data_IF_773647521332
#
_entry.id   IF_773647521332
#
_cell.length_a   1.000
_cell.length_b   1.000
_cell.length_c   1.000
_cell.angle_alpha   90.00
_cell.angle_beta   90.00
_cell.angle_gamma   90.00
#
_symmetry.space_group_name_H-M   'P 1'
#
loop_
_entity.id
_entity.type
_entity.pdbx_description
1 polymer ?
#
# COMPACT_ATOMS: atom_id res chain seq x y z
N UNK A 1 -51.35 -39.27 -20.84
CA UNK A 1 -50.52 -40.36 -20.21
C UNK A 1 -49.12 -39.40 -19.74
N UNK A 2 -48.65 -39.57 -18.30
CA UNK A 2 -47.96 -39.51 -17.31
C UNK A 2 -47.88 -38.07 -17.47
N UNK A 3 -48.36 -37.62 -16.61
CA UNK A 3 -47.63 -36.39 -15.07
C UNK A 3 -46.89 -37.09 -14.33
N UNK A 4 -46.26 -36.57 -13.70
CA UNK A 4 -45.42 -36.37 -12.39
C UNK A 4 -44.52 -35.19 -12.11
N UNK A 5 -45.90 -33.84 -11.21
CA UNK A 5 -46.20 -33.79 -10.19
C UNK A 5 -44.44 -33.93 -9.34
N UNK A 6 -43.34 -32.58 -9.57
CA UNK A 6 -43.36 -31.85 -8.38
C UNK A 6 -43.49 -31.05 -8.02
N UNK A 7 -44.50 -30.76 -6.75
CA UNK A 7 -44.94 -29.55 -6.39
C UNK A 7 -44.80 -28.51 -6.07
N UNK A 8 -45.04 -27.50 -6.06
CA UNK A 8 -45.25 -26.00 -5.81
C UNK A 8 -44.33 -25.85 -4.10
N UNK A 9 -43.62 -24.96 -4.39
CA UNK A 9 -44.12 -24.19 -3.38
C UNK A 9 -43.47 -22.67 -3.28
N UNK A 10 -44.30 -21.63 -3.88
CA UNK A 10 -44.20 -20.18 -4.03
C UNK A 10 -44.04 -19.22 -2.81
N UNK A 11 -42.47 -18.94 -3.21
CA UNK A 11 -42.41 -17.21 -2.20
C UNK A 11 -41.59 -16.64 -3.01
N UNK A 12 -42.14 -15.51 -3.70
CA UNK A 12 -40.70 -14.24 -3.95
C UNK A 12 -40.28 -14.21 -4.79
N UNK A 13 -40.68 -13.39 -6.07
CA UNK A 13 -40.16 -12.57 -6.87
C UNK A 13 -38.54 -11.48 -6.74
N UNK A 14 -38.32 -10.89 -6.82
CA UNK A 14 -36.77 -10.91 -7.60
C UNK A 14 -35.75 -10.02 -7.54
N UNK A 15 -34.83 -10.97 -7.22
CA UNK A 15 -33.48 -9.77 -6.69
C UNK A 15 -32.49 -9.78 -7.70
N UNK A 16 -32.77 -8.91 -8.65
CA UNK A 16 -32.13 -8.70 -10.20
C UNK A 16 -30.78 -7.95 -9.84
N UNK A 17 -29.56 -9.01 -9.32
CA UNK A 17 -28.57 -8.56 -8.84
C UNK A 17 -27.53 -8.70 -9.98
N UNK A 18 -28.16 -7.31 -10.96
CA UNK A 18 -26.92 -7.24 -12.00
C UNK A 18 -24.93 -7.33 -11.58
N UNK A 19 -24.74 -8.25 -11.47
CA UNK A 19 -23.85 -8.44 -11.91
C UNK A 19 -22.95 -8.01 -13.31
N UNK A 20 -22.32 -6.73 -13.46
CA UNK A 20 -22.35 -6.22 -14.43
C UNK A 20 -20.29 -6.84 -14.48
N UNK A 21 -20.06 -7.33 -15.10
CA UNK A 21 -19.09 -8.00 -15.76
C UNK A 21 -18.01 -7.05 -15.76
N UNK A 22 -16.99 -6.38 -14.67
CA UNK A 22 -16.42 -5.38 -15.07
C UNK A 22 -15.22 -6.21 -15.40
N UNK A 23 -14.95 -6.77 -16.92
CA UNK A 23 -13.70 -6.25 -17.34
C UNK A 23 -12.83 -4.97 -17.46
N UNK A 24 -12.40 -5.15 -16.40
CA UNK A 24 -11.26 -3.82 -15.74
C UNK A 24 -10.23 -4.32 -17.35
N UNK A 25 -10.30 -3.22 -17.79
CA UNK A 25 -8.81 -2.92 -19.47
C UNK A 25 -7.74 -3.16 -18.66
N UNK A 26 -6.99 -3.62 -18.62
CA UNK A 26 -6.00 -3.77 -18.11
C UNK A 26 -4.70 -2.63 -18.89
N UNK A 27 -5.06 -1.48 -17.79
CA UNK A 27 -4.87 -0.04 -17.65
C UNK A 27 -3.22 0.05 -17.77
N UNK A 28 -2.24 0.45 -19.16
CA UNK A 28 -0.73 0.32 -18.97
C UNK A 28 -0.35 1.04 -18.07
N UNK A 29 0.10 0.18 -16.94
CA UNK A 29 0.58 0.85 -15.57
C UNK A 29 1.54 1.94 -16.32
N UNK A 30 2.34 3.02 -15.98
CA UNK A 30 3.45 3.75 -15.95
C UNK A 30 4.41 3.77 -15.00
N UNK A 31 5.60 2.99 -15.17
CA UNK A 31 6.53 2.52 -13.89
C UNK A 31 7.23 3.91 -13.85
N UNK A 32 8.54 3.98 -12.71
CA UNK A 32 8.67 4.82 -12.26
C UNK A 32 9.99 4.14 -11.10
N UNK A 33 11.25 4.82 -11.26
CA UNK A 33 12.15 4.04 -10.36
C UNK A 33 12.44 4.44 -8.52
N UNK A 34 12.26 4.14 -7.68
CA UNK A 34 12.27 3.88 -6.61
C UNK A 34 13.62 3.77 -5.93
N UNK A 35 14.31 4.11 -5.08
CA UNK A 35 15.53 4.14 -4.62
C UNK A 35 15.32 4.27 -3.17
N UNK A 36 15.43 3.04 -2.55
CA UNK A 36 15.94 2.60 -1.09
C UNK A 36 17.54 2.50 -0.74
N UNK A 37 17.32 3.53 0.55
CA UNK A 37 18.57 3.89 1.07
C UNK A 37 18.50 3.34 2.55
N UNK A 38 19.68 2.94 3.18
CA UNK A 38 19.95 2.16 4.35
C UNK A 38 21.27 3.20 5.15
N UNK A 39 20.93 3.43 6.44
CA UNK A 39 22.11 4.10 6.71
C UNK A 39 23.60 3.20 6.79
N UNK A 40 23.56 2.17 6.33
CA UNK A 40 25.17 1.99 6.02
C UNK A 40 25.57 1.90 4.96
N UNK A 41 24.51 2.59 4.04
CA UNK A 41 25.32 3.42 2.90
C UNK A 41 24.65 2.25 1.80
N UNK A 42 23.92 1.32 1.64
CA UNK A 42 23.22 0.10 1.04
C UNK A 42 22.51 1.30 0.14
N UNK A 43 22.14 1.06 -1.16
CA UNK A 43 20.97 1.44 -2.14
C UNK A 43 20.71 0.70 -3.13
N UNK A 44 18.92 -0.01 -2.91
CA UNK A 44 18.59 -0.49 -3.95
C UNK A 44 17.25 0.28 -5.03
N UNK A 45 17.73 -0.17 -5.96
CA UNK A 45 16.77 1.20 -7.04
C UNK A 45 15.66 0.17 -7.46
N UNK A 46 14.62 0.29 -7.54
CA UNK A 46 13.35 -1.05 -8.02
C UNK A 46 12.19 0.28 -8.86
N UNK A 47 11.24 -1.24 -9.47
CA UNK A 47 10.38 -0.60 -10.33
C UNK A 47 9.26 -0.52 -9.87
N UNK A 48 8.55 0.60 -9.96
CA UNK A 48 7.02 0.76 -9.19
C UNK A 48 6.27 1.12 -10.39
N UNK A 49 4.74 0.28 -9.84
CA UNK A 49 3.85 0.85 -10.66
C UNK A 49 3.37 2.09 -10.40
N UNK A 50 2.88 2.94 -11.12
CA UNK A 50 2.18 4.00 -10.56
C UNK A 50 0.91 3.32 -10.44
N UNK A 51 0.47 3.63 -9.09
CA UNK A 51 -0.96 3.72 -8.32
C UNK A 51 -1.07 2.20 -7.47
N UNK A 52 0.26 1.94 -7.20
CA UNK A 52 0.63 0.96 -6.57
C UNK A 52 0.80 1.85 -4.53
N UNK A 53 0.95 0.74 -3.73
CA UNK A 53 1.26 1.22 -2.52
C UNK A 53 3.12 1.28 -2.44
N UNK A 54 4.09 2.12 -1.56
CA UNK A 54 5.33 1.75 -1.31
C UNK A 54 5.36 0.65 -0.59
N UNK A 55 4.05 -0.40 0.18
CA UNK A 55 3.87 -1.88 0.57
C UNK A 55 4.00 -2.30 -0.09
N UNK A 56 2.88 -2.48 -1.76
CA UNK A 56 3.10 -3.23 -2.54
C UNK A 56 4.57 -2.86 -3.20
N UNK A 57 4.95 -2.13 -3.59
CA UNK A 57 6.29 -2.01 -4.18
C UNK A 57 7.48 -2.76 -3.72
N UNK A 58 7.28 -2.16 -1.87
CA UNK A 58 8.68 -3.56 -1.19
C UNK A 58 8.85 -4.94 -1.09
N UNK A 59 7.25 -5.11 -1.37
CA UNK A 59 6.93 -6.19 -1.28
C UNK A 59 7.35 -7.15 -2.56
N UNK A 60 6.53 -6.53 -3.40
CA UNK A 60 6.86 -6.98 -4.95
C UNK A 60 8.37 -7.07 -5.38
N UNK A 61 9.05 -6.31 -4.98
CA UNK A 61 10.50 -6.18 -5.47
C UNK A 61 11.39 -7.04 -4.46
N UNK A 62 10.93 -7.84 -3.67
CA UNK A 62 11.86 -8.39 -2.36
C UNK A 62 12.71 -7.47 -1.97
N UNK A 63 12.38 -6.35 -1.68
CA UNK A 63 13.38 -5.03 -0.96
C UNK A 63 13.20 -5.42 0.67
N UNK A 64 14.58 -5.78 0.96
CA UNK A 64 15.27 -6.46 2.32
C UNK A 64 15.28 -5.61 3.32
N UNK A 65 13.80 -5.59 3.83
CA UNK A 65 13.68 -4.18 5.25
C UNK A 65 12.65 -5.60 5.86
N UNK A 66 13.74 -5.91 7.15
CA UNK A 66 12.99 -6.80 7.90
C UNK A 66 12.27 -6.32 8.79
N UNK A 67 10.41 -7.36 8.67
CA UNK A 67 9.74 -6.75 9.46
C UNK A 67 8.59 -5.73 8.91
N UNK A 68 9.32 -5.24 7.26
CA UNK A 68 8.59 -4.32 6.79
C UNK A 68 6.81 -4.77 6.90
N UNK A 69 5.69 -3.31 6.82
CA UNK A 69 4.54 -3.72 6.72
C UNK A 69 3.76 -5.11 7.15
N UNK A 70 4.29 -5.30 8.63
CA UNK A 70 3.59 -6.30 9.91
C UNK A 70 2.25 -6.79 9.68
N UNK A 71 1.06 -5.19 9.42
CA UNK A 71 -0.08 -5.26 9.51
C UNK A 71 -0.81 -5.31 8.08
N UNK A 72 0.00 -5.46 7.08
CA UNK A 72 -0.42 -5.75 5.17
C UNK A 72 -0.98 -4.63 5.42
N UNK A 73 -1.24 -3.55 5.69
CA UNK A 73 -1.40 -2.38 5.25
C UNK A 73 -2.70 -1.59 5.84
N UNK A 74 -3.22 -2.63 6.83
CA UNK A 74 -4.41 -1.86 7.71
C UNK A 74 -4.24 -0.94 8.91
N UNK A 75 -3.57 -0.25 8.94
CA UNK A 75 -3.20 1.34 9.48
C UNK A 75 -2.86 0.76 10.77
N UNK A 76 -2.30 -0.43 11.58
CA UNK A 76 -2.62 -1.14 12.74
C UNK A 76 -0.98 -1.69 13.76
N UNK A 77 0.01 -0.76 12.50
CA UNK A 77 1.74 -1.29 13.56
C UNK A 77 2.27 0.22 12.44
N UNK A 78 3.22 0.33 12.61
CA UNK A 78 4.57 1.44 12.21
C UNK A 78 5.56 0.90 11.81
N UNK A 79 5.65 -0.39 11.43
CA UNK A 79 6.58 -1.32 10.68
C UNK A 79 6.75 -0.68 8.99
N UNK A 80 5.51 0.00 8.24
CA UNK A 80 6.24 0.14 7.11
C UNK A 80 6.71 1.69 6.91
N UNK A 81 7.16 2.37 8.25
CA UNK A 81 7.46 3.92 8.45
C UNK A 81 8.86 3.63 7.14
N UNK A 82 8.97 5.00 7.04
CA UNK A 82 9.56 5.45 5.43
C UNK A 82 10.05 6.76 5.61
N UNK A 83 11.38 7.03 5.43
CA UNK A 83 11.93 8.57 5.56
C UNK A 83 12.11 9.31 4.25
N UNK A 84 11.55 10.19 4.10
CA UNK A 84 11.45 10.92 2.20
C UNK A 84 12.64 12.15 2.45
N UNK A 85 13.40 12.61 1.60
CA UNK A 85 13.81 13.61 1.46
C UNK A 85 13.25 14.75 1.45
N UNK A 86 13.37 16.18 2.00
CA UNK A 86 12.77 17.59 2.22
C UNK A 86 12.04 17.66 0.53
N UNK A 87 13.16 17.56 -0.12
CA UNK A 87 12.35 17.39 -1.87
C UNK A 87 10.99 16.64 -2.01
N UNK A 88 11.36 15.51 -2.13
CA UNK A 88 10.42 14.38 -2.82
C UNK A 88 8.98 14.31 -1.42
N UNK A 89 9.48 14.38 -0.35
CA UNK A 89 7.85 14.98 0.80
C UNK A 89 7.02 15.50 0.17
N UNK A 90 7.25 17.34 -0.39
CA UNK A 90 6.91 18.13 -1.07
C UNK A 90 6.07 17.31 -2.55
N UNK A 91 6.45 16.16 -2.73
CA UNK A 91 5.33 15.60 -3.87
C UNK A 91 4.40 14.60 -3.51
N UNK A 92 4.37 14.11 -2.33
CA UNK A 92 3.35 13.16 -1.94
C UNK A 92 2.01 14.22 -2.55
N UNK A 93 1.19 13.64 -3.20
CA UNK A 93 -0.37 14.14 -3.37
C UNK A 93 -1.38 13.57 -2.18
N UNK A 94 -0.66 12.85 -1.69
CA UNK A 94 -1.95 12.65 -0.10
C UNK A 94 -1.26 13.12 0.69
N UNK A 95 -2.19 14.31 2.06
CA UNK A 95 -2.23 14.59 2.93
C UNK A 95 -1.52 13.39 3.80
N UNK A 96 -0.80 13.43 4.92
CA UNK A 96 -0.73 12.89 6.40
C UNK A 96 -2.64 12.77 7.31
N UNK A 97 -2.93 11.70 7.41
CA UNK A 97 -4.61 11.70 7.92
C UNK A 97 -3.94 11.34 9.52
N UNK A 98 -4.91 12.37 10.57
CA UNK A 98 -4.48 11.72 11.75
C UNK A 98 -3.92 10.28 12.87
N UNK A 99 -5.11 9.30 11.83
CA UNK A 99 -4.72 7.85 12.29
C UNK A 99 -3.38 7.74 11.78
N UNK A 100 -2.87 8.12 10.60
CA UNK A 100 -1.42 7.99 10.00
C UNK A 100 -0.17 8.43 10.90
N UNK A 101 -0.70 9.88 11.58
CA UNK A 101 0.26 10.65 12.43
C UNK A 101 0.21 9.84 13.99
N UNK A 102 -1.33 9.28 14.12
CA UNK A 102 -1.11 8.86 15.61
C UNK A 102 0.12 7.73 15.62
N UNK A 103 -0.09 6.81 14.71
CA UNK A 103 0.81 5.53 14.33
C UNK A 103 1.98 5.76 14.26
N UNK A 104 2.59 7.21 13.40
CA UNK A 104 3.57 7.49 13.03
C UNK A 104 4.46 7.90 14.07
N UNK A 105 3.95 8.36 15.20
CA UNK A 105 4.55 8.73 16.55
C UNK A 105 5.25 8.06 17.28
N UNK A 106 4.36 6.67 17.09
CA UNK A 106 4.98 5.52 17.57
C UNK A 106 6.05 4.73 17.10
N UNK A 107 6.61 5.16 15.74
CA UNK A 107 7.62 4.87 15.00
C UNK A 107 8.97 5.39 15.16
N UNK A 108 9.76 4.62 15.53
CA UNK A 108 11.46 4.67 15.83
C UNK A 108 12.12 5.98 15.05
N UNK A 109 12.39 6.73 15.28
CA UNK A 109 13.28 7.82 14.43
C UNK A 109 12.39 8.20 13.24
N UNK A 110 10.55 8.65 13.78
CA UNK A 110 10.30 9.39 13.25
C UNK A 110 10.52 10.85 12.78
N UNK A 111 10.53 11.62 11.78
CA UNK A 111 10.85 12.72 11.31
C UNK A 111 9.81 13.55 10.80
N UNK A 112 10.03 14.84 10.31
CA UNK A 112 9.22 15.75 9.83
C UNK A 112 8.85 15.11 8.28
N UNK A 113 9.64 14.38 7.93
CA UNK A 113 9.20 13.95 6.32
C UNK A 113 9.26 12.25 6.13
N UNK A 114 8.47 11.82 7.59
CA UNK A 114 8.63 10.64 7.78
C UNK A 114 6.58 10.45 7.37
N UNK A 115 6.66 8.62 6.66
CA UNK A 115 5.46 8.67 6.59
C UNK A 115 5.29 7.10 6.68
N UNK A 116 4.21 6.44 6.74
CA UNK A 116 3.40 5.22 6.62
C UNK A 116 3.83 4.80 5.34
N UNK A 117 4.60 3.71 4.52
CA UNK A 117 4.52 3.88 3.25
C UNK A 117 3.46 2.64 2.60
N UNK A 118 2.74 1.99 3.11
CA UNK A 118 1.38 1.82 3.05
C UNK A 118 0.30 3.03 2.67
N UNK A 119 0.74 3.99 2.96
CA UNK A 119 -0.24 5.00 3.07
C UNK A 119 0.28 5.93 1.96
N UNK A 120 1.34 5.36 1.28
CA UNK A 120 1.44 6.25 0.18
C UNK A 120 1.31 5.55 -1.18
N UNK A 121 0.94 6.08 -1.96
CA UNK A 121 0.28 5.91 -3.46
C UNK A 121 1.39 6.04 -4.76
N UNK A 122 2.06 5.36 -5.49
CA UNK A 122 2.98 5.35 -6.00
C UNK A 122 2.52 6.71 -7.04
N UNK A 123 3.43 7.68 -7.17
CA UNK A 123 2.73 8.89 -9.00
C UNK A 123 3.68 8.70 -9.56
N UNK A 124 3.64 9.55 -10.83
CA UNK A 124 4.56 9.41 -11.85
C UNK A 124 5.74 10.70 -11.54
N UNK A 125 5.12 11.52 -10.71
CA UNK A 125 6.33 12.37 -9.71
C UNK A 125 6.92 11.91 -8.85
N UNK A 126 7.35 10.74 -8.56
CA UNK A 126 8.24 9.82 -7.73
C UNK A 126 9.16 9.15 -8.33
N UNK A 127 9.50 9.41 -9.87
CA UNK A 127 10.47 9.12 -10.77
C UNK A 127 12.12 9.56 -10.04
N UNK A 128 12.63 8.96 -9.35
CA UNK A 128 14.45 8.93 -8.99
C UNK A 128 13.96 9.20 -7.69
N UNK A 129 12.38 9.49 -7.23
CA UNK A 129 12.79 9.79 -5.11
C UNK A 129 14.21 9.08 -4.37
N UNK A 130 14.59 9.56 -3.34
CA UNK A 130 15.19 9.07 -2.63
C UNK A 130 14.11 8.67 -1.46
N UNK A 131 14.19 7.56 -0.78
CA UNK A 131 13.49 6.82 0.83
C UNK A 131 14.80 6.32 1.46
N UNK A 132 14.78 6.86 2.47
CA UNK A 132 15.49 5.88 3.84
C UNK A 132 14.56 5.33 4.20
N UNK A 133 15.58 4.27 4.81
CA UNK A 133 14.78 2.83 5.66
C UNK A 133 15.74 3.19 6.77
N UNK A 134 14.69 3.04 7.92
CA UNK A 134 14.70 3.68 9.44
C UNK A 134 15.96 2.37 9.71
N UNK A 135 16.83 2.46 10.99
CA UNK A 135 17.51 1.55 11.19
C UNK A 135 17.23 0.74 12.16
N UNK A 136 16.00 0.36 12.59
CA UNK A 136 14.88 -0.18 13.79
C UNK A 136 13.74 -0.02 13.54
N UNK A 137 12.61 -0.72 13.05
CA UNK A 137 11.58 -1.34 13.10
C UNK A 137 10.94 -1.27 14.88
N UNK A 138 10.03 -0.73 15.49
CA UNK A 138 9.57 -1.30 16.70
C UNK A 138 8.18 -1.59 16.73
N UNK A 139 7.50 -2.68 16.32
CA UNK A 139 5.98 -3.29 16.63
C UNK A 139 6.07 -2.51 17.96
N UNK A 140 4.51 -1.77 17.86
CA UNK A 140 4.35 -1.39 19.11
C UNK A 140 3.19 -2.46 19.71
N UNK A 141 3.58 -3.67 19.46
CA UNK A 141 2.76 -4.59 19.68
C UNK A 141 3.39 -5.44 21.16
N UNK A 142 5.15 -4.92 21.06
CA UNK A 142 5.57 -6.22 22.01
C UNK A 142 5.97 -5.36 23.09
#
# INVERSE_FOLDING_TARGET
MCAALCLMRNLGRPYRYFYRRFTAKPQKKSRVVINFLWKNGKKQSVNANVGDTLLDVVLDNDVDIDGFGACEGTLACSTCHLIFSRRDFKTLTKPMSEEEEDMLDLAFGATETSRLGCQVVVTENMNNIEITVPEGMLDARS
#
